data_IF_980728260967
#
_entry.id   IF_980728260967
#
_cell.length_a   1.000
_cell.length_b   1.000
_cell.length_c   1.000
_cell.angle_alpha   90.00
_cell.angle_beta   90.00
_cell.angle_gamma   90.00
#
_symmetry.space_group_name_H-M   'P 1'
#
loop_
_entity.id
_entity.type
_entity.pdbx_description
1 polymer ?
#
# COMPACT_ATOMS: atom_id res chain seq x y z
N UNK A 1 4.59 66.37 13.14
CA UNK A 1 3.87 65.65 14.23
C UNK A 1 2.85 65.48 13.15
N UNK A 2 2.15 64.37 12.45
CA UNK A 2 1.03 64.47 12.14
C UNK A 2 1.19 62.35 11.84
N UNK A 3 0.65 62.03 12.45
CA UNK A 3 -0.25 60.73 12.31
C UNK A 3 0.28 59.40 11.32
N UNK A 4 1.22 58.79 11.96
CA UNK A 4 1.29 57.84 11.50
C UNK A 4 0.48 56.24 11.58
N UNK A 5 -0.78 56.35 11.54
CA UNK A 5 -1.80 55.68 12.18
C UNK A 5 -2.87 55.08 11.22
N UNK A 6 -2.78 55.46 9.71
CA UNK A 6 -3.82 54.26 9.48
C UNK A 6 -3.13 53.97 8.22
N UNK A 7 -2.49 52.54 8.01
CA UNK A 7 -2.28 52.01 7.12
C UNK A 7 -2.12 50.36 7.80
N UNK A 8 -2.80 50.10 8.49
CA UNK A 8 -2.85 48.70 8.83
C UNK A 8 -4.28 48.13 9.29
N UNK A 9 -5.55 48.06 8.06
CA UNK A 9 -6.20 47.53 7.74
C UNK A 9 -7.04 47.02 6.66
N UNK A 10 -6.77 46.43 6.16
CA UNK A 10 -6.78 46.14 4.67
C UNK A 10 -6.05 44.94 4.01
N UNK A 11 -5.82 43.86 4.94
CA UNK A 11 -5.55 42.14 4.69
C UNK A 11 -6.56 41.19 4.39
N UNK A 12 -7.50 41.16 3.52
CA UNK A 12 -8.01 40.46 3.02
C UNK A 12 -8.47 39.03 3.92
N UNK A 13 -9.28 39.35 4.58
CA UNK A 13 -9.71 38.01 5.36
C UNK A 13 -10.57 37.41 3.74
N UNK A 14 -10.09 35.88 3.84
CA UNK A 14 -11.12 35.66 2.49
C UNK A 14 -12.12 34.93 2.48
N UNK A 15 -13.52 35.74 2.00
CA UNK A 15 -14.83 35.89 2.90
C UNK A 15 -15.31 34.16 2.98
N UNK A 16 -16.07 34.02 4.10
CA UNK A 16 -16.44 32.58 4.50
C UNK A 16 -17.50 31.83 3.42
N UNK A 17 -17.62 32.68 2.55
CA UNK A 17 -18.53 32.19 1.34
C UNK A 17 -17.43 32.09 0.57
N UNK A 18 -16.61 31.92 -0.14
CA UNK A 18 -16.14 31.44 -1.21
C UNK A 18 -14.80 30.16 -0.49
N UNK A 19 -14.98 30.22 1.00
CA UNK A 19 -14.66 28.64 1.38
C UNK A 19 -15.60 27.66 1.32
N UNK A 20 -16.94 27.60 1.38
CA UNK A 20 -17.83 26.99 1.72
C UNK A 20 -18.45 26.35 -0.24
N UNK A 21 -18.45 27.91 -1.21
CA UNK A 21 -18.28 27.14 -2.46
C UNK A 21 -16.88 26.47 -2.69
N UNK A 22 -15.86 26.73 -2.63
CA UNK A 22 -14.61 26.03 -2.60
C UNK A 22 -15.02 24.15 -2.33
N UNK A 23 -15.55 24.06 -0.86
CA UNK A 23 -16.10 22.71 -0.58
C UNK A 23 -17.03 21.96 -1.39
N UNK A 24 -18.14 22.97 -1.45
CA UNK A 24 -19.20 22.15 -2.07
C UNK A 24 -18.67 21.85 -3.68
N UNK A 25 -17.95 22.52 -4.32
CA UNK A 25 -17.21 21.84 -5.74
C UNK A 25 -16.45 21.13 -5.42
N UNK A 26 -15.92 20.43 -4.43
CA UNK A 26 -15.40 18.88 -4.23
C UNK A 26 -15.72 17.59 -3.72
N UNK A 27 -17.35 18.35 -4.02
CA UNK A 27 -18.31 16.85 -3.53
C UNK A 27 -18.86 16.77 -4.61
N UNK A 28 -18.02 16.22 -5.61
CA UNK A 28 -18.44 15.36 -6.83
C UNK A 28 -19.04 13.82 -6.36
N UNK A 29 -20.24 14.11 -6.16
CA UNK A 29 -20.91 12.81 -5.93
C UNK A 29 -20.56 11.87 -7.13
N UNK A 30 -19.26 10.99 -6.64
CA UNK A 30 -18.95 9.61 -7.59
C UNK A 30 -20.55 9.22 -7.19
N UNK A 31 -21.49 8.52 -8.08
CA UNK A 31 -22.60 8.17 -8.15
C UNK A 31 -21.95 6.89 -7.88
N UNK A 32 -21.63 5.92 -7.38
CA UNK A 32 -21.66 4.66 -7.26
C UNK A 32 -22.74 4.02 -7.67
N UNK A 33 -22.81 3.54 -8.77
CA UNK A 33 -24.31 2.66 -9.78
C UNK A 33 -24.69 1.42 -8.51
N UNK A 34 -25.77 2.43 -8.07
CA UNK A 34 -26.69 1.40 -7.31
C UNK A 34 -26.89 0.00 -7.44
N UNK A 35 -27.17 -0.25 -8.80
CA UNK A 35 -27.33 -1.80 -9.19
C UNK A 35 -25.69 -2.52 -9.27
N UNK A 36 -25.64 -3.57 -8.93
CA UNK A 36 -24.88 -4.23 -8.61
C UNK A 36 -24.75 -5.00 -10.07
N UNK A 37 -23.46 -5.08 -10.88
CA UNK A 37 -22.81 -5.26 -12.12
C UNK A 37 -23.28 -7.06 -12.03
N UNK A 38 -24.65 -7.34 -12.69
CA UNK A 38 -24.95 -8.80 -12.86
C UNK A 38 -23.74 -9.84 -12.72
N UNK A 39 -22.35 -9.21 -13.32
CA UNK A 39 -21.17 -10.35 -13.38
C UNK A 39 -20.64 -10.31 -12.02
N UNK A 40 -21.15 -9.86 -10.57
CA UNK A 40 -20.27 -9.97 -9.70
C UNK A 40 -21.19 -11.04 -8.86
N UNK A 41 -21.88 -11.06 -8.90
CA UNK A 41 -22.66 -12.44 -8.51
C UNK A 41 -22.83 -14.11 -8.50
N UNK A 42 -21.51 -14.32 -9.46
CA UNK A 42 -21.84 -16.00 -9.84
C UNK A 42 -20.36 -16.62 -10.22
N UNK A 43 -19.65 -15.42 -10.57
CA UNK A 43 -17.69 -15.71 -11.38
C UNK A 43 -17.47 -15.55 -10.19
N UNK A 44 -17.53 -15.09 -8.90
CA UNK A 44 -16.66 -15.02 -7.71
C UNK A 44 -16.38 -15.91 -6.68
N UNK A 45 -17.18 -17.40 -7.85
CA UNK A 45 -16.20 -18.69 -6.93
C UNK A 45 -14.78 -18.64 -6.74
N UNK A 46 -14.23 -18.28 -7.84
CA UNK A 46 -12.54 -18.07 -8.40
C UNK A 46 -11.63 -17.01 -7.90
N UNK A 47 -11.72 -16.07 -7.04
CA UNK A 47 -10.85 -15.21 -5.91
C UNK A 47 -9.79 -16.37 -5.49
N UNK A 48 -8.67 -16.35 -6.27
CA UNK A 48 -7.57 -17.04 -5.19
C UNK A 48 -7.03 -16.45 -3.96
N UNK A 49 -6.75 -15.90 -2.95
CA UNK A 49 -6.18 -15.96 -2.58
C UNK A 49 -4.66 -16.23 -1.99
N UNK A 50 -3.73 -15.61 -1.94
CA UNK A 50 -2.12 -15.22 -1.63
C UNK A 50 -1.85 -14.50 -0.66
N UNK A 51 -1.42 -15.47 0.68
CA UNK A 51 -1.25 -14.41 2.03
C UNK A 51 0.28 -14.87 2.58
N UNK A 52 0.83 -14.19 2.86
CA UNK A 52 2.32 -14.29 3.95
C UNK A 52 2.44 -13.39 5.20
N UNK A 53 2.84 -14.16 6.24
CA UNK A 53 3.29 -13.38 7.25
C UNK A 53 4.93 -13.65 7.33
N UNK A 54 5.27 -12.85 7.64
CA UNK A 54 6.93 -12.57 7.48
C UNK A 54 7.59 -11.85 8.49
N UNK A 55 8.70 -12.08 8.68
CA UNK A 55 9.28 -11.81 10.27
C UNK A 55 10.27 -10.77 9.29
N UNK A 56 11.30 -9.81 10.01
CA UNK A 56 12.17 -9.33 9.59
C UNK A 56 13.64 -9.51 8.62
N UNK A 57 13.75 -10.85 8.77
CA UNK A 57 14.44 -11.62 8.13
C UNK A 57 14.48 -12.45 7.08
N UNK A 58 12.96 -11.92 6.72
CA UNK A 58 12.58 -12.87 5.44
C UNK A 58 11.74 -14.27 5.98
N UNK A 59 11.85 -14.76 7.10
CA UNK A 59 11.34 -15.75 7.40
C UNK A 59 10.38 -15.39 6.59
N UNK A 60 9.61 -16.87 6.79
CA UNK A 60 8.26 -17.21 6.21
C UNK A 60 7.50 -17.88 7.51
N UNK A 61 6.61 -17.03 8.12
CA UNK A 61 6.33 -17.72 9.55
C UNK A 61 5.16 -18.66 8.94
N UNK A 62 4.51 -18.00 8.48
CA UNK A 62 3.07 -18.73 8.20
C UNK A 62 2.61 -18.15 7.00
N UNK A 63 1.63 -18.84 5.77
CA UNK A 63 1.15 -18.27 4.29
C UNK A 63 0.52 -19.60 3.95
N UNK A 64 -0.23 -18.75 2.62
CA UNK A 64 -0.95 -19.77 1.67
C UNK A 64 -0.09 -19.61 0.31
N UNK A 65 0.12 -20.50 -0.36
CA UNK A 65 0.76 -20.96 -1.95
C UNK A 65 1.96 -19.34 -2.02
N UNK A 66 2.58 -19.95 -0.66
CA UNK A 66 3.87 -19.10 -0.71
C UNK A 66 4.71 -20.16 -1.27
N UNK A 67 5.71 -19.48 -2.24
CA UNK A 67 6.52 -20.37 -3.15
C UNK A 67 8.03 -20.18 -2.21
N UNK A 68 8.26 -19.01 -1.88
CA UNK A 68 9.67 -18.50 -1.14
C UNK A 68 9.27 -17.26 -1.16
N UNK A 69 10.56 -16.61 -0.05
CA UNK A 69 10.52 -15.31 0.41
C UNK A 69 12.21 -15.01 0.22
N UNK A 70 12.70 -13.59 -0.01
CA UNK A 70 14.29 -13.34 0.31
C UNK A 70 14.18 -11.93 0.81
N UNK A 71 15.00 -11.56 1.38
CA UNK A 71 15.31 -10.04 1.95
C UNK A 71 16.83 -9.75 0.71
N UNK A 72 16.69 -8.62 0.32
CA UNK A 72 17.83 -8.70 -0.58
C UNK A 72 18.80 -7.18 -0.07
N UNK A 73 18.03 -6.61 1.10
CA UNK A 73 19.05 -5.48 1.78
C UNK A 73 17.64 -5.06 2.80
N UNK A 74 18.37 -4.32 3.35
CA UNK A 74 17.70 -3.26 4.72
C UNK A 74 16.40 -3.15 4.35
N UNK A 75 15.06 -3.51 4.62
CA UNK A 75 13.39 -3.34 4.31
C UNK A 75 13.30 -3.53 2.60
N UNK A 76 14.44 -4.39 1.87
CA UNK A 76 13.70 -5.17 0.60
C UNK A 76 13.91 -6.28 0.88
N UNK A 77 12.44 -6.85 0.07
CA UNK A 77 11.93 -7.82 -0.04
C UNK A 77 11.51 -8.55 -0.85
N UNK A 78 11.28 -9.90 -1.39
CA UNK A 78 10.64 -10.52 -2.34
C UNK A 78 9.87 -11.71 -1.81
N UNK A 79 8.74 -11.44 -2.45
CA UNK A 79 7.59 -12.49 -1.49
C UNK A 79 6.84 -13.29 -2.97
N UNK A 80 7.66 -14.80 -3.41
CA UNK A 80 7.13 -15.45 -4.41
C UNK A 80 5.75 -16.17 -4.24
N UNK A 81 4.82 -16.62 -5.27
CA UNK A 81 3.45 -17.34 -4.96
C UNK A 81 4.11 -18.51 -5.94
N UNK A 82 2.64 -19.82 -5.46
CA UNK A 82 2.63 -20.41 -6.10
C UNK A 82 1.58 -20.66 -7.89
N UNK A 83 1.30 -19.23 -7.96
CA UNK A 83 0.56 -18.73 -9.02
C UNK A 83 0.76 -17.37 -9.34
N UNK A 84 0.04 -17.23 -10.39
CA UNK A 84 0.30 -15.81 -10.81
C UNK A 84 -0.47 -14.39 -9.98
N UNK A 85 0.14 -13.42 -9.63
CA UNK A 85 -0.43 -12.49 -8.97
C UNK A 85 -0.19 -10.94 -9.80
N UNK A 86 0.10 -11.09 -11.10
CA UNK A 86 0.03 -9.80 -11.87
C UNK A 86 -0.98 -9.41 -12.20
N UNK A 87 -1.93 -9.65 -11.86
CA UNK A 87 -3.56 -8.83 -11.74
C UNK A 87 -4.12 -8.63 -10.93
N UNK A 88 -3.18 -8.86 -9.46
CA UNK A 88 -3.80 -8.95 -8.51
C UNK A 88 -3.78 -7.47 -7.53
N UNK A 89 -4.53 -7.49 -6.74
CA UNK A 89 -4.43 -6.36 -5.53
C UNK A 89 -3.55 -7.20 -4.49
N UNK A 90 -2.32 -5.81 -4.01
CA UNK A 90 -1.49 -6.08 -3.37
C UNK A 90 -1.71 -5.21 -1.60
N UNK A 91 -2.02 -6.12 -0.94
CA UNK A 91 -2.16 -5.19 0.86
C UNK A 91 -1.19 -6.15 1.53
N UNK A 92 -0.35 -4.87 2.36
CA UNK A 92 0.42 -5.23 3.33
C UNK A 92 0.27 -4.16 4.40
N UNK A 93 0.76 -4.76 5.78
CA UNK A 93 0.47 -3.93 6.78
C UNK A 93 2.38 -4.30 7.48
N UNK A 94 2.63 -3.66 8.47
CA UNK A 94 3.93 -3.45 9.31
C UNK A 94 3.16 -4.31 10.52
N UNK A 95 3.52 -5.88 10.94
CA UNK A 95 3.19 -6.38 11.90
C UNK A 95 3.69 -7.65 12.64
N UNK A 96 4.23 -7.67 13.70
CA UNK A 96 4.51 -9.25 13.77
C UNK A 96 3.76 -10.21 14.00
N UNK A 97 4.38 -11.54 14.12
CA UNK A 97 3.63 -12.73 13.69
C UNK A 97 2.83 -12.93 14.87
N UNK A 98 3.47 -12.53 16.19
CA UNK A 98 3.02 -13.05 17.69
C UNK A 98 2.18 -11.92 18.52
N UNK A 99 2.33 -11.91 19.61
CA UNK A 99 1.33 -10.83 20.61
C UNK A 99 2.39 -9.27 20.38
N UNK A 100 3.72 -9.63 20.35
CA UNK A 100 4.40 -7.92 20.41
C UNK A 100 4.02 -7.05 19.21
N UNK A 101 4.18 -5.77 19.53
CA UNK A 101 4.12 -5.18 18.54
C UNK A 101 5.53 -5.24 18.12
N UNK A 102 5.15 -4.21 16.51
CA UNK A 102 6.35 -4.08 15.74
C UNK A 102 6.50 -2.15 15.65
N UNK A 103 7.90 -2.10 15.55
CA UNK A 103 7.79 -0.67 15.82
C UNK A 103 7.55 0.41 14.69
N UNK A 104 6.56 1.55 14.59
CA UNK A 104 5.97 2.00 13.63
C UNK A 104 7.11 2.24 12.27
N UNK A 105 6.07 2.46 11.43
CA UNK A 105 6.78 2.95 10.09
C UNK A 105 5.84 2.73 8.61
N UNK A 106 6.43 2.32 7.20
CA UNK A 106 5.99 2.81 6.06
C UNK A 106 6.23 1.67 5.43
N UNK A 107 5.04 0.83 4.54
CA UNK A 107 4.97 0.29 3.74
C UNK A 107 5.04 -0.13 2.24
N UNK A 108 5.89 -0.42 1.45
CA UNK A 108 5.58 -0.19 -0.18
C UNK A 108 5.11 -1.72 -0.37
N UNK A 109 4.57 -1.89 -1.57
CA UNK A 109 4.18 -3.26 -2.11
C UNK A 109 3.96 -2.42 -3.81
N UNK A 110 4.58 -3.59 -4.68
CA UNK A 110 4.24 -3.56 -6.27
C UNK A 110 4.34 -4.87 -6.66
N UNK A 111 4.15 -5.12 -7.90
CA UNK A 111 4.62 -6.17 -8.78
C UNK A 111 5.63 -6.32 -8.30
N UNK A 112 6.71 -7.54 -8.55
CA UNK A 112 7.84 -7.70 -8.93
C UNK A 112 8.08 -7.74 -10.27
N UNK A 113 9.05 -6.52 -10.63
CA UNK A 113 9.45 -6.19 -11.68
C UNK A 113 10.62 -6.89 -12.50
N UNK A 114 11.49 -6.83 -13.52
CA UNK A 114 12.77 -6.22 -14.09
C UNK A 114 13.49 -7.80 -13.87
N UNK A 115 13.93 -9.20 -15.02
CA UNK A 115 15.09 -9.48 -14.93
C UNK A 115 16.21 -9.44 -14.34
N UNK A 116 16.87 -9.92 -13.25
CA UNK A 116 18.29 -9.12 -12.68
C UNK A 116 18.09 -8.56 -12.02
N UNK A 117 17.16 -8.08 -10.92
CA UNK A 117 17.21 -7.25 -9.78
C UNK A 117 17.06 -7.67 -8.76
N UNK A 118 17.05 -9.56 -8.67
CA UNK A 118 16.62 -10.10 -7.73
C UNK A 118 17.26 -11.53 -7.65
N UNK A 119 17.62 -12.19 -6.52
CA UNK A 119 18.21 -13.30 -6.91
C UNK A 119 17.77 -14.52 -7.39
N UNK A 120 16.66 -14.02 -8.47
CA UNK A 120 15.78 -15.20 -8.89
C UNK A 120 15.57 -15.38 -10.27
N UNK A 121 15.37 -16.28 -11.32
CA UNK A 121 15.03 -16.39 -12.44
C UNK A 121 14.10 -15.34 -12.73
N UNK A 122 13.81 -15.29 -14.15
CA UNK A 122 13.56 -14.12 -15.12
C UNK A 122 11.62 -14.66 -15.05
N UNK A 123 11.50 -16.26 -15.17
CA UNK A 123 9.97 -16.74 -15.40
C UNK A 123 9.25 -16.23 -14.28
N UNK A 124 9.50 -15.71 -13.25
CA UNK A 124 9.23 -15.70 -11.79
C UNK A 124 8.05 -14.26 -11.88
N UNK A 125 8.39 -13.65 -13.02
CA UNK A 125 7.81 -12.11 -12.34
C UNK A 125 6.67 -11.82 -12.04
N UNK A 126 5.45 -12.97 -13.03
CA UNK A 126 4.30 -12.49 -12.73
C UNK A 126 3.72 -13.11 -11.20
N UNK A 127 4.98 -13.59 -10.43
CA UNK A 127 4.20 -14.92 -9.43
C UNK A 127 4.64 -13.92 -8.10
N UNK A 128 5.86 -12.62 -8.02
CA UNK A 128 6.43 -12.18 -7.47
C UNK A 128 5.86 -10.63 -6.84
N UNK A 129 5.86 -10.62 -5.44
CA UNK A 129 5.44 -9.21 -5.23
C UNK A 129 6.99 -8.55 -4.73
N UNK A 130 7.00 -7.78 -4.81
CA UNK A 130 8.11 -6.53 -4.43
C UNK A 130 7.67 -5.72 -2.76
N UNK A 131 8.30 -5.93 -1.83
CA UNK A 131 7.71 -5.26 -0.34
C UNK A 131 9.28 -4.27 -0.01
N UNK A 132 8.89 -2.75 0.34
CA UNK A 132 10.25 -2.20 1.08
C UNK A 132 9.18 -2.06 2.35
N UNK A 133 10.09 -1.53 3.16
CA UNK A 133 9.63 -1.18 4.47
C UNK A 133 10.63 -0.07 5.15
N UNK A 134 10.07 0.59 5.81
CA UNK A 134 11.15 1.92 6.24
C UNK A 134 10.46 2.43 7.84
N UNK A 135 11.39 2.99 8.73
CA UNK A 135 10.78 3.53 9.97
C UNK A 135 10.10 4.51 9.52
N UNK A 136 9.26 5.16 10.91
CA UNK A 136 8.30 6.65 10.85
C UNK A 136 9.03 7.90 10.15
N UNK A 137 10.78 7.49 9.84
CA UNK A 137 11.25 8.95 8.90
C UNK A 137 11.13 8.95 7.38
N UNK A 138 10.80 7.61 7.48
CA UNK A 138 10.93 7.15 5.85
C UNK A 138 12.54 6.55 5.83
N UNK A 139 12.94 6.28 6.42
CA UNK A 139 14.72 5.42 5.86
C UNK A 139 14.48 4.12 6.22
N UNK A 140 15.08 3.64 5.43
CA UNK A 140 14.34 1.78 4.78
C UNK A 140 15.34 1.23 6.16
N UNK A 141 14.33 0.11 6.90
CA UNK A 141 14.19 -0.31 8.25
C UNK A 141 13.41 -1.75 8.02
N UNK A 142 14.02 -3.00 8.62
CA UNK A 142 13.69 -4.56 8.31
C UNK A 142 12.41 -4.07 9.68
N UNK A 143 11.43 -4.20 9.33
CA UNK A 143 10.13 -4.71 9.65
C UNK A 143 9.75 -5.90 9.11
N UNK A 144 8.99 -6.70 10.32
CA UNK A 144 8.09 -7.72 10.27
C UNK A 144 6.14 -7.23 9.56
N UNK A 145 5.72 -8.08 8.31
CA UNK A 145 4.86 -7.74 7.95
C UNK A 145 4.01 -9.04 7.24
N UNK A 146 2.70 -8.54 7.12
CA UNK A 146 2.09 -9.38 6.40
C UNK A 146 1.49 -8.79 5.08
N UNK A 147 1.00 -9.22 4.39
CA UNK A 147 0.96 -9.50 2.64
C UNK A 147 -0.16 -10.41 2.52
N UNK A 148 -1.07 -9.63 1.80
CA UNK A 148 -1.93 -10.65 1.14
C UNK A 148 -2.53 -10.05 -0.11
N UNK A 149 -2.60 -10.64 -1.13
CA UNK A 149 -2.65 -10.78 -2.38
C UNK A 149 -4.25 -11.21 -2.75
N UNK A 150 -5.04 -10.28 -3.69
CA UNK A 150 -6.21 -11.41 -4.07
C UNK A 150 -6.10 -11.11 -5.63
N UNK A 151 -6.67 -12.41 -6.22
CA UNK A 151 -6.50 -12.62 -7.92
C UNK A 151 -7.61 -12.87 -8.52
N UNK A 152 -7.91 -12.98 -9.55
CA UNK A 152 -8.86 -13.78 -10.22
C UNK A 152 -7.99 -15.19 -10.87
#
# INVERSE_FOLDING_TARGET
MADEKELHNTLNAPSEAAGKAALAARAGTASVPATPDPRWGVENCCVREFWAVIERDATLVRGRNVLRTAKLGTGVYEVFFTGEVSNGAFVATIGRPGIATEPTGEITVALRCCPGMGAFRPFDDNKGVWVQTFDSTGKAADRSFHLIVLTH
#
